data_IF_147527110982
#
_entry.id   IF_147527110982
#
_cell.length_a   1.000
_cell.length_b   1.000
_cell.length_c   1.000
_cell.angle_alpha   90.00
_cell.angle_beta   90.00
_cell.angle_gamma   90.00
#
_symmetry.space_group_name_H-M   'P 1'
#
loop_
_entity.id
_entity.type
_entity.pdbx_description
1 polymer ?
#
# COMPACT_ATOMS: atom_id res chain seq x y z
N UNK A 1 -3.31 20.59 10.14
CA UNK A 1 -2.46 20.30 9.75
C UNK A 1 -1.48 20.73 9.44
N UNK A 2 -0.48 20.50 9.32
CA UNK A 2 0.99 21.07 8.62
C UNK A 2 0.90 20.19 7.15
N UNK A 3 1.12 20.78 6.43
CA UNK A 3 1.42 20.06 4.66
C UNK A 3 3.56 19.54 4.94
N UNK A 4 3.10 18.19 4.93
CA UNK A 4 4.76 17.86 4.99
C UNK A 4 5.49 18.75 4.15
N UNK A 5 6.78 18.45 3.77
CA UNK A 5 7.95 18.77 2.76
C UNK A 5 7.40 18.78 1.54
N UNK A 6 7.15 20.05 0.89
CA UNK A 6 6.16 20.20 -0.30
C UNK A 6 7.72 19.95 -1.36
N UNK A 7 8.10 18.89 -1.97
CA UNK A 7 9.03 19.00 -3.51
C UNK A 7 8.69 18.91 -4.32
N UNK A 8 9.16 19.70 -5.03
CA UNK A 8 7.96 19.44 -6.38
C UNK A 8 9.50 18.80 -7.40
N UNK A 9 8.78 17.40 -7.08
CA UNK A 9 9.75 15.90 -7.63
C UNK A 9 9.47 15.94 -9.48
N UNK A 10 8.10 16.32 -9.51
CA UNK A 10 7.58 16.42 -11.00
C UNK A 10 7.80 17.74 -11.28
N UNK A 11 7.58 17.36 -12.95
CA UNK A 11 7.16 18.42 -13.76
C UNK A 11 5.38 18.34 -14.83
N UNK A 12 5.18 19.54 -14.50
CA UNK A 12 3.63 19.61 -14.98
C UNK A 12 3.07 18.26 -15.99
N UNK A 13 4.02 17.96 -16.41
CA UNK A 13 3.35 16.93 -17.76
C UNK A 13 3.11 15.64 -16.86
N UNK A 14 4.38 15.25 -16.53
CA UNK A 14 4.63 13.75 -15.58
C UNK A 14 3.21 13.56 -14.47
N UNK A 15 3.15 15.37 -13.98
CA UNK A 15 2.07 14.69 -12.91
C UNK A 15 0.58 15.07 -13.50
N UNK A 16 0.30 15.41 -15.10
CA UNK A 16 -1.03 15.13 -15.85
C UNK A 16 -1.19 13.10 -15.81
N UNK A 17 0.05 12.83 -16.26
CA UNK A 17 0.15 11.36 -17.04
C UNK A 17 -0.06 10.65 -15.84
N UNK A 18 0.15 10.82 -14.61
CA UNK A 18 0.06 10.13 -13.27
C UNK A 18 -1.31 10.22 -13.23
N UNK A 19 -1.70 11.50 -12.85
CA UNK A 19 -3.61 11.60 -12.82
C UNK A 19 -4.06 10.94 -13.61
N UNK A 20 -3.93 10.68 -15.17
CA UNK A 20 -4.40 9.92 -15.72
C UNK A 20 -4.82 8.50 -15.50
N UNK A 21 -3.45 7.92 -15.07
CA UNK A 21 -3.51 6.17 -14.61
C UNK A 21 -3.94 5.98 -12.94
N UNK A 22 -4.09 7.13 -12.21
CA UNK A 22 -4.32 7.30 -10.75
C UNK A 22 -5.76 7.41 -10.76
N UNK A 23 -6.52 7.76 -12.00
CA UNK A 23 -8.10 7.93 -12.47
C UNK A 23 -8.07 6.80 -12.86
N UNK A 24 -7.70 6.39 -13.79
CA UNK A 24 -7.88 4.85 -14.22
C UNK A 24 -8.30 3.66 -13.20
N UNK A 25 -7.03 3.55 -12.25
CA UNK A 25 -7.24 2.91 -10.77
C UNK A 25 -8.23 3.23 -10.42
N UNK A 26 -8.74 4.00 -10.20
CA UNK A 26 -9.56 4.64 -8.98
C UNK A 26 -10.42 4.00 -9.54
N UNK A 27 -11.63 4.33 -10.91
CA UNK A 27 -12.39 4.04 -11.78
C UNK A 27 -12.77 2.91 -11.58
N UNK A 28 -11.56 2.14 -12.32
CA UNK A 28 -11.45 0.72 -13.00
C UNK A 28 -10.95 -0.60 -12.24
N UNK A 29 -11.03 -0.03 -10.64
CA UNK A 29 -9.72 -1.20 -9.61
C UNK A 29 -10.92 -0.59 -8.40
N UNK A 30 -10.53 0.26 -8.12
CA UNK A 30 -10.37 0.24 -6.76
C UNK A 30 -11.93 1.13 -5.89
N UNK A 31 -12.53 2.06 -6.68
CA UNK A 31 -14.02 1.90 -6.23
C UNK A 31 -15.17 1.14 -6.69
N UNK A 32 -14.97 -0.08 -7.36
CA UNK A 32 -15.35 -1.25 -7.79
C UNK A 32 -15.11 -2.39 -7.16
N UNK A 33 -13.63 -2.31 -6.45
CA UNK A 33 -13.45 -2.98 -5.54
C UNK A 33 -13.98 -2.80 -3.61
N UNK A 34 -13.96 -1.81 -4.00
CA UNK A 34 -14.40 -1.25 -2.12
C UNK A 34 -16.21 -1.49 -2.29
N UNK A 35 -16.91 -1.23 -3.02
CA UNK A 35 -18.35 -1.57 -3.62
C UNK A 35 -18.28 -2.40 -3.54
N UNK A 36 -17.82 -3.67 -3.70
CA UNK A 36 -17.69 -5.23 -3.33
C UNK A 36 -18.01 -5.80 -5.16
N UNK A 37 -18.18 -4.79 -6.17
CA UNK A 37 -18.65 -5.41 -7.33
C UNK A 37 -17.60 -6.10 -7.70
N UNK A 38 -16.37 -6.32 -7.65
CA UNK A 38 -15.53 -6.97 -8.48
C UNK A 38 -15.19 -8.58 -7.49
N UNK A 39 -16.20 -8.85 -7.21
CA UNK A 39 -15.95 -10.20 -6.18
C UNK A 39 -16.10 -11.72 -7.18
N UNK A 40 -16.88 -11.31 -8.13
CA UNK A 40 -16.82 -12.04 -9.26
C UNK A 40 -16.66 -11.61 -10.02
N UNK A 41 -15.71 -10.64 -10.61
CA UNK A 41 -15.19 -10.16 -12.16
C UNK A 41 -14.14 -10.69 -12.31
N UNK A 42 -13.68 -10.68 -13.55
CA UNK A 42 -12.49 -10.79 -13.81
C UNK A 42 -11.79 -9.13 -14.93
N UNK A 43 -10.93 -8.29 -14.55
CA UNK A 43 -10.92 -7.00 -14.22
C UNK A 43 -9.87 -7.12 -15.82
N UNK A 44 -10.07 -6.68 -17.28
CA UNK A 44 -8.70 -7.11 -17.81
C UNK A 44 -8.13 -5.58 -17.83
N UNK A 45 -6.72 -5.19 -17.88
CA UNK A 45 -5.86 -4.08 -18.03
C UNK A 45 -4.95 -3.85 -18.71
N UNK A 46 -4.47 -2.97 -19.65
CA UNK A 46 -3.13 -3.20 -20.47
C UNK A 46 -1.87 -2.43 -19.88
N UNK A 47 -1.33 -1.31 -20.20
CA UNK A 47 -0.06 -0.97 -19.21
C UNK A 47 -0.74 0.08 -18.20
N UNK A 48 -1.69 0.97 -18.28
CA UNK A 48 -2.36 1.78 -17.13
C UNK A 48 -2.33 0.77 -15.74
N UNK A 49 -2.31 -0.34 -15.70
CA UNK A 49 -2.17 -0.70 -14.21
C UNK A 49 -0.38 -0.84 -14.06
N UNK A 50 0.28 -1.65 -14.70
CA UNK A 50 1.58 -1.04 -14.26
C UNK A 50 2.05 -0.13 -14.56
N UNK A 51 1.69 0.62 -15.06
CA UNK A 51 2.45 2.03 -15.29
C UNK A 51 1.95 3.01 -13.90
N UNK A 52 0.60 2.81 -13.44
CA UNK A 52 0.41 3.15 -11.86
C UNK A 52 1.04 2.40 -10.80
N UNK A 53 1.06 1.68 -11.06
CA UNK A 53 1.96 0.73 -9.83
C UNK A 53 3.49 0.93 -9.86
N UNK A 54 4.39 0.92 -11.08
CA UNK A 54 5.45 1.88 -10.99
C UNK A 54 5.09 3.42 -10.33
N UNK A 55 4.67 4.10 -10.82
CA UNK A 55 4.41 5.41 -10.40
C UNK A 55 4.40 5.69 -9.15
N UNK A 56 3.63 4.76 -8.73
CA UNK A 56 3.79 5.11 -6.90
C UNK A 56 4.95 4.18 -6.20
N UNK A 57 5.22 3.41 -6.89
CA UNK A 57 6.86 2.85 -5.97
C UNK A 57 7.95 3.37 -6.56
N UNK A 58 7.59 4.28 -7.22
CA UNK A 58 9.21 5.38 -8.20
C UNK A 58 9.18 6.55 -7.05
N UNK A 59 7.40 6.95 -6.32
CA UNK A 59 7.68 8.23 -6.02
C UNK A 59 8.12 7.54 -4.39
N UNK A 60 7.87 6.97 -4.12
CA UNK A 60 8.05 6.42 -2.54
C UNK A 60 9.54 6.22 -2.31
N UNK A 61 9.89 5.08 -3.56
CA UNK A 61 11.47 4.83 -3.15
C UNK A 61 12.38 6.31 -3.72
N UNK A 62 11.70 7.52 -4.46
CA UNK A 62 13.07 8.33 -4.30
C UNK A 62 12.92 9.24 -2.86
N UNK A 63 11.66 9.41 -2.39
CA UNK A 63 11.16 9.70 -1.13
C UNK A 63 12.13 9.31 0.06
N UNK A 64 12.25 7.89 0.38
CA UNK A 64 13.24 7.07 0.94
C UNK A 64 14.18 6.49 0.78
N UNK A 65 14.88 7.17 -0.71
CA UNK A 65 15.95 6.33 -0.93
C UNK A 65 17.46 6.83 -0.07
N UNK A 66 17.15 8.16 0.56
CA UNK A 66 18.30 8.68 1.78
C UNK A 66 18.72 8.11 2.64
N UNK A 67 17.40 7.56 3.28
CA UNK A 67 17.26 6.97 4.54
C UNK A 67 17.64 5.43 4.17
N UNK A 68 17.96 5.18 3.16
CA UNK A 68 18.70 3.17 3.00
C UNK A 68 20.19 3.21 3.65
N UNK A 69 20.41 2.70 4.99
CA UNK A 69 21.56 2.95 5.56
C UNK A 69 22.65 1.62 4.64
N UNK A 70 21.71 0.69 4.28
CA UNK A 70 22.69 -0.33 3.33
C UNK A 70 23.40 0.35 1.87
N UNK A 71 24.85 0.00 1.90
CA UNK A 71 24.86 0.65 0.78
C UNK A 71 24.76 -0.14 -0.63
N UNK A 72 25.07 -1.16 0.00
CA UNK A 72 24.29 -2.21 -1.47
C UNK A 72 22.87 -2.25 -1.87
N UNK A 73 22.28 -2.39 -1.03
CA UNK A 73 21.04 -1.89 -1.16
C UNK A 73 20.52 -0.57 -1.61
N UNK A 74 20.53 0.69 -1.06
CA UNK A 74 21.08 1.87 -1.82
C UNK A 74 21.32 1.88 -3.78
N UNK A 75 22.63 1.28 -3.65
CA UNK A 75 23.01 1.20 -5.23
C UNK A 75 21.39 0.49 -6.19
N UNK A 76 21.21 -0.91 -6.12
CA UNK A 76 20.28 -1.93 -6.85
C UNK A 76 18.85 -1.10 -6.18
N UNK A 77 18.87 0.16 -5.46
CA UNK A 77 17.25 0.95 -5.07
C UNK A 77 17.39 2.44 -6.02
N UNK A 78 18.65 2.85 -6.29
CA UNK A 78 19.04 4.12 -7.11
C UNK A 78 19.05 3.65 -8.72
N UNK A 79 19.60 1.98 -9.29
CA UNK A 79 19.17 1.80 -10.23
C UNK A 79 17.91 1.46 -10.85
N UNK A 80 17.09 0.50 -9.79
CA UNK A 80 15.25 0.88 -10.04
C UNK A 80 14.16 1.79 -10.23
N UNK A 81 15.09 3.20 -9.41
CA UNK A 81 14.68 4.31 -9.14
C UNK A 81 15.05 4.58 -11.09
N UNK A 82 16.20 5.06 -11.76
CA UNK A 82 16.71 5.30 -13.05
C UNK A 82 15.83 4.36 -13.84
N UNK A 83 15.82 2.81 -14.06
CA UNK A 83 14.97 2.52 -14.77
C UNK A 83 13.10 2.97 -14.83
N UNK A 84 13.30 2.96 -13.69
CA UNK A 84 11.52 3.29 -13.45
C UNK A 84 11.40 4.71 -14.05
N UNK A 85 12.51 5.74 -14.11
CA UNK A 85 12.41 7.05 -14.03
C UNK A 85 12.07 7.13 -15.80
N UNK A 86 12.94 5.89 -16.48
CA UNK A 86 12.92 6.11 -18.09
C UNK A 86 11.90 5.20 -18.50
N UNK A 87 11.19 4.53 -17.75
CA UNK A 87 9.69 3.75 -18.56
C UNK A 87 8.97 4.40 -17.80
N UNK A 88 8.52 5.89 -17.06
CA UNK A 88 7.58 6.73 -16.80
C UNK A 88 7.65 7.68 -17.80
N UNK A 89 8.90 8.03 -18.34
CA UNK A 89 8.78 9.13 -19.59
C UNK A 89 8.74 8.75 -21.13
N UNK A 90 8.53 6.98 -21.08
CA UNK A 90 7.68 6.68 -22.26
C UNK A 90 9.41 5.83 -22.91
N UNK A 91 10.09 5.14 -21.77
CA UNK A 91 11.23 4.37 -22.42
C UNK A 91 10.82 3.08 -22.60
N UNK A 92 11.94 2.20 -22.64
CA UNK A 92 11.18 0.21 -22.43
C UNK A 92 11.30 0.03 -21.03
N UNK A 93 10.47 -1.07 -21.13
CA UNK A 93 9.74 -1.73 -19.73
C UNK A 93 10.94 -1.87 -18.70
N UNK A 94 10.92 -1.75 -17.48
CA UNK A 94 11.94 -2.47 -16.58
C UNK A 94 12.24 -3.61 -17.28
N UNK A 95 13.56 -4.38 -16.86
CA UNK A 95 13.93 -5.69 -16.78
C UNK A 95 13.17 -6.46 -15.74
N UNK A 96 12.91 -7.40 -16.28
CA UNK A 96 11.93 -8.60 -15.81
C UNK A 96 12.68 -8.77 -13.89
N UNK A 97 13.60 -8.72 -13.76
CA UNK A 97 14.18 -8.55 -11.68
C UNK A 97 13.16 -7.99 -11.02
N UNK A 98 12.63 -6.83 -11.80
CA UNK A 98 11.76 -5.54 -10.92
C UNK A 98 10.26 -6.22 -11.12
N UNK A 99 9.99 -7.26 -10.44
CA UNK A 99 8.71 -7.68 -10.57
C UNK A 99 7.71 -7.15 -9.91
N UNK A 100 6.67 -6.74 -10.37
CA UNK A 100 5.92 -5.99 -9.67
C UNK A 100 4.39 -6.80 -9.32
N UNK A 101 4.09 -6.97 -8.14
CA UNK A 101 2.48 -7.37 -7.71
C UNK A 101 1.25 -6.90 -6.86
N UNK A 102 0.67 -6.99 -7.31
CA UNK A 102 -0.78 -5.91 -6.36
C UNK A 102 -1.54 -7.13 -5.49
N UNK A 103 -1.57 -6.93 -3.80
CA UNK A 103 -2.58 -7.70 -3.24
C UNK A 103 -3.68 -6.95 -2.94
N UNK A 104 -4.83 -7.03 -3.44
CA UNK A 104 -6.20 -6.20 -3.12
C UNK A 104 -6.74 -7.18 -1.50
N UNK A 105 -6.56 -6.70 -0.29
CA UNK A 105 -7.73 -7.87 0.57
C UNK A 105 -8.53 -6.93 0.73
N UNK A 106 -9.61 -8.16 0.43
CA UNK A 106 -11.12 -8.65 1.10
C UNK A 106 -11.41 -8.89 1.77
N UNK A 107 -13.24 -9.27 2.60
CA UNK A 107 -12.92 -9.66 3.66
C UNK A 107 -12.74 -11.02 4.26
N UNK A 108 -12.54 -11.78 2.78
CA UNK A 108 -12.17 -13.04 3.11
C UNK A 108 -10.57 -13.53 3.76
N UNK A 109 -9.98 -12.42 2.69
CA UNK A 109 -8.00 -12.44 2.84
C UNK A 109 -8.34 -12.21 4.31
N UNK A 110 -8.78 -11.07 4.43
CA UNK A 110 -8.86 -10.67 6.07
C UNK A 110 -8.90 -11.33 6.86
N UNK A 111 -10.12 -12.72 6.96
CA UNK A 111 -10.37 -13.03 8.08
C UNK A 111 -9.29 -14.56 8.19
N UNK A 112 -8.69 -14.25 6.35
CA UNK A 112 -7.63 -15.75 6.21
C UNK A 112 -6.16 -15.30 7.04
N UNK A 113 -5.92 -14.15 7.10
CA UNK A 113 -4.87 -13.03 7.61
C UNK A 113 -5.11 -13.41 9.09
N UNK A 114 -6.25 -13.07 9.51
CA UNK A 114 -6.26 -13.30 11.01
C UNK A 114 -6.17 -13.93 11.89
N UNK A 115 -6.12 -15.29 11.74
CA UNK A 115 -5.68 -16.89 12.43
C UNK A 115 -3.88 -17.32 12.43
N UNK A 116 -3.80 -17.34 13.37
CA UNK A 116 -4.56 -17.43 14.81
C UNK A 116 -4.04 -15.88 15.49
N UNK A 117 -4.39 -14.44 15.45
CA UNK A 117 -4.16 -13.26 16.20
C UNK A 117 -4.97 -13.18 17.05
N UNK A 118 -4.62 -12.64 18.24
CA UNK A 118 -5.57 -12.25 19.50
C UNK A 118 -6.50 -11.15 18.73
N UNK A 119 -7.70 -11.57 19.97
CA UNK A 119 -8.98 -10.60 18.73
C UNK A 119 -8.72 -9.39 19.29
N UNK A 120 -7.94 -8.99 20.37
CA UNK A 120 -7.83 -7.63 20.71
C UNK A 120 -7.15 -6.37 19.47
N UNK A 121 -6.49 -7.07 18.83
CA UNK A 121 -5.61 -7.16 17.43
C UNK A 121 -6.30 -6.72 16.14
N UNK A 122 -7.45 -7.46 16.29
CA UNK A 122 -8.32 -7.84 14.97
C UNK A 122 -8.80 -6.16 14.64
N UNK A 123 -9.20 -4.97 15.57
CA UNK A 123 -10.06 -3.79 15.15
C UNK A 123 -8.62 -3.03 14.35
N UNK A 124 -7.41 -3.32 14.66
CA UNK A 124 -6.40 -2.45 14.19
C UNK A 124 -5.59 -3.11 13.07
N UNK A 125 -5.57 -4.29 12.87
CA UNK A 125 -5.70 -5.07 11.51
C UNK A 125 -6.42 -4.09 10.90
N UNK A 126 -7.72 -4.52 11.06
CA UNK A 126 -8.45 -4.01 9.98
C UNK A 126 -8.40 -1.95 9.71
N UNK A 127 -8.06 -1.59 10.66
CA UNK A 127 -7.62 -0.19 10.50
C UNK A 127 -6.99 0.09 9.28
N UNK A 128 -5.61 -0.60 10.00
CA UNK A 128 -4.46 -0.66 9.01
C UNK A 128 -4.85 -0.60 7.85
N UNK A 129 -5.58 -1.88 7.46
CA UNK A 129 -5.88 -2.66 6.41
C UNK A 129 -6.68 -1.20 5.39
N UNK A 130 -8.34 -1.13 6.12
CA UNK A 130 -8.92 0.27 5.32
C UNK A 130 -8.45 1.45 5.17
N UNK A 131 -8.04 1.82 5.88
CA UNK A 131 -7.02 3.34 6.08
C UNK A 131 -6.36 3.74 5.78
N UNK A 132 -4.72 3.04 6.65
CA UNK A 132 -3.76 3.59 6.39
C UNK A 132 -3.10 3.56 5.24
N UNK A 133 -2.25 4.62 5.13
CA UNK A 133 -1.13 3.98 3.61
C UNK A 133 0.42 4.15 4.60
N UNK A 134 0.80 2.69 3.90
CA UNK A 134 2.33 2.62 4.50
C UNK A 134 3.68 2.35 3.15
N UNK A 135 4.83 2.20 3.63
CA UNK A 135 5.78 2.15 3.17
C UNK A 135 6.79 1.07 3.66
N UNK A 136 7.65 0.73 3.08
CA UNK A 136 8.66 0.19 3.93
C UNK A 136 10.08 -0.74 2.93
N UNK A 137 10.96 -0.94 2.83
CA UNK A 137 11.73 -2.06 2.15
C UNK A 137 11.93 -3.31 2.55
N UNK A 138 11.08 -4.29 2.37
CA UNK A 138 11.01 -5.19 3.35
C UNK A 138 12.13 -6.38 2.74
N UNK A 139 12.39 -6.87 3.94
CA UNK A 139 13.82 -7.89 3.64
C UNK A 139 13.42 -9.14 4.26
N UNK A 140 13.16 -10.01 3.45
CA UNK A 140 12.50 -11.53 4.09
C UNK A 140 13.95 -12.14 4.52
N UNK A 141 14.66 -12.36 3.79
CA UNK A 141 16.07 -12.67 3.81
C UNK A 141 17.27 -11.22 3.74
N UNK A 142 18.22 -11.92 3.50
CA UNK A 142 19.26 -11.40 3.17
C UNK A 142 19.33 -10.39 1.59
N UNK A 143 19.37 -11.37 0.59
CA UNK A 143 19.09 -11.60 -0.76
C UNK A 143 17.36 -11.43 -1.43
N UNK A 144 16.53 -11.10 -0.57
CA UNK A 144 15.42 -11.19 -0.82
C UNK A 144 14.30 -9.90 -0.43
N UNK A 145 14.79 -8.83 -0.79
CA UNK A 145 14.00 -7.53 -0.63
C UNK A 145 13.41 -6.82 -1.78
N UNK A 146 12.29 -6.20 -1.08
CA UNK A 146 11.19 -5.94 -2.16
C UNK A 146 11.16 -4.33 -1.36
N UNK A 147 10.59 -3.07 -2.32
CA UNK A 147 9.83 -2.19 -1.96
C UNK A 147 8.06 -2.37 -1.66
N UNK A 148 8.02 -2.43 -0.10
CA UNK A 148 6.03 -2.71 0.07
C UNK A 148 5.95 -0.84 -0.18
N UNK A 149 4.69 -1.35 -0.74
CA UNK A 149 3.99 0.01 -0.50
C UNK A 149 2.35 -0.36 0.13
N UNK A 150 1.57 0.17 0.40
CA UNK A 150 0.14 -0.02 0.65
C UNK A 150 -1.13 1.12 1.04
N UNK A 151 -1.79 1.30 -0.48
CA UNK A 151 -2.79 2.05 0.19
C UNK A 151 -4.10 1.56 0.82
N UNK A 152 -5.14 2.10 1.19
CA UNK A 152 -6.68 1.51 1.61
C UNK A 152 -6.76 0.26 0.67
N UNK A 153 -6.90 -0.70 1.31
CA UNK A 153 -6.98 -2.61 0.71
C UNK A 153 -6.06 -3.02 -0.32
N UNK A 154 -5.56 -2.34 -0.28
CA UNK A 154 -4.31 -3.04 -1.25
C UNK A 154 -3.16 -2.64 -1.19
N UNK A 155 -1.72 -3.60 -1.19
CA UNK A 155 -0.83 -3.80 -0.94
C UNK A 155 -0.12 -4.10 -2.50
N UNK A 156 1.19 -3.56 -2.55
CA UNK A 156 1.80 -3.35 -3.90
C UNK A 156 3.35 -3.62 -3.33
N UNK A 157 4.02 -4.54 -4.65
CA UNK A 157 5.18 -4.85 -3.85
C UNK A 157 5.91 -4.67 -5.19
N UNK A 158 7.14 -4.13 -5.22
CA UNK A 158 8.09 -4.17 -5.89
C UNK A 158 9.35 -4.89 -5.85
N UNK A 159 9.55 -6.46 -6.53
CA UNK A 159 11.24 -6.99 -6.17
C UNK A 159 12.28 -6.26 -6.53
N UNK A 160 13.14 -5.91 -5.54
CA UNK A 160 14.62 -5.17 -5.76
C UNK A 160 15.58 -5.83 -5.84
N UNK A 161 15.71 -6.80 -4.81
CA UNK A 161 16.48 -7.92 -4.84
C UNK A 161 15.88 -9.34 -4.72
N UNK A 162 16.14 -9.86 -5.62
CA UNK A 162 15.47 -11.51 -5.07
C UNK A 162 16.65 -12.61 -5.18
N UNK A 163 16.64 -13.82 -4.00
CA UNK A 163 17.05 -15.13 -4.15
C UNK A 163 16.23 -15.87 -4.91
N UNK A 164 16.33 -17.08 -5.67
CA UNK A 164 15.43 -17.98 -6.30
C UNK A 164 13.91 -18.59 -5.68
N UNK A 165 13.66 -18.44 -4.48
CA UNK A 165 12.73 -18.58 -3.73
C UNK A 165 11.43 -17.49 -3.58
N UNK A 166 11.54 -16.17 -3.61
CA UNK A 166 10.22 -15.57 -4.08
C UNK A 166 9.55 -14.73 -2.98
N UNK A 167 9.33 -13.73 -2.98
CA UNK A 167 8.22 -13.18 -2.94
C UNK A 167 6.89 -12.61 -3.86
N UNK A 168 6.39 -14.04 -4.03
CA UNK A 168 5.58 -14.08 -5.06
C UNK A 168 3.89 -13.68 -4.21
N UNK A 169 3.73 -12.88 -3.43
CA UNK A 169 2.44 -12.90 -2.72
C UNK A 169 1.68 -11.99 -3.81
N UNK A 170 0.57 -12.16 -3.96
CA UNK A 170 -0.50 -11.52 -4.78
C UNK A 170 -0.55 -11.63 -6.16
N UNK A 171 -1.17 -10.77 -7.34
CA UNK A 171 -1.49 -10.80 -8.25
C UNK A 171 0.27 -10.39 -9.07
N UNK A 172 1.11 -10.90 -10.33
CA UNK A 172 1.52 -10.56 -10.94
C UNK A 172 1.36 -9.29 -11.80
N UNK A 173 1.72 -8.05 -11.93
CA UNK A 173 1.36 -7.22 -12.63
C UNK A 173 2.00 -7.40 -14.11
N UNK A 174 1.79 -7.35 -15.59
CA UNK A 174 2.73 -7.27 -16.76
C UNK A 174 2.73 -5.99 -17.19
N UNK A 175 3.34 -5.65 -17.73
CA UNK A 175 3.35 -4.35 -18.34
C UNK A 175 2.89 -4.22 -19.54
N UNK A 176 2.50 -5.68 -20.72
CA UNK A 176 1.84 -6.24 -21.83
C UNK A 176 0.35 -5.84 -21.29
N UNK A 177 -0.14 -5.96 -20.04
CA UNK A 177 -1.27 -6.15 -19.56
C UNK A 177 -1.70 -7.88 -19.03
N UNK A 178 -2.92 -7.93 -19.26
CA UNK A 178 -4.04 -9.01 -18.41
C UNK A 178 -4.89 -9.32 -17.92
N UNK A 179 -5.41 -10.29 -17.14
CA UNK A 179 -6.92 -9.88 -16.15
C UNK A 179 -6.40 -10.38 -14.98
N UNK A 180 -6.85 -9.45 -14.27
CA UNK A 180 -7.13 -9.79 -13.02
C UNK A 180 -8.01 -10.42 -12.14
N UNK A 181 -7.49 -11.71 -11.49
CA UNK A 181 -8.66 -12.89 -11.09
C UNK A 181 -8.78 -12.29 -9.56
N UNK A 182 -9.56 -11.45 -8.93
CA UNK A 182 -9.99 -10.80 -7.76
C UNK A 182 -10.30 -11.81 -6.42
N UNK A 183 -10.21 -13.50 -7.05
CA UNK A 183 -10.82 -14.53 -6.47
C UNK A 183 -9.55 -15.38 -6.14
N UNK A 184 -8.54 -15.32 -7.52
CA UNK A 184 -7.44 -16.58 -7.21
C UNK A 184 -6.13 -15.38 -7.67
N UNK A 185 -5.80 -15.18 -5.79
CA UNK A 185 -4.08 -14.64 -5.79
C UNK A 185 -3.45 -15.44 -4.86
N UNK A 186 -1.84 -15.57 -5.30
CA UNK A 186 -1.18 -16.15 -4.10
C UNK A 186 -1.20 -15.45 -2.74
N UNK A 187 -1.61 -15.75 -1.98
CA UNK A 187 -1.43 -14.78 0.04
C UNK A 187 -0.09 -15.22 0.40
N UNK A 188 0.61 -16.37 -0.27
CA UNK A 188 1.97 -16.87 0.47
C UNK A 188 1.56 -17.64 1.83
N UNK A 189 2.50 -18.59 2.17
CA UNK A 189 2.08 -19.48 3.23
C UNK A 189 3.27 -18.64 4.40
N UNK A 190 2.53 -17.62 5.12
CA UNK A 190 3.46 -17.40 6.03
C UNK A 190 3.58 -15.77 6.00
N UNK A 191 4.66 -15.75 5.29
CA UNK A 191 5.36 -14.64 5.55
C UNK A 191 4.63 -13.33 5.59
N UNK A 192 4.35 -13.13 4.50
CA UNK A 192 2.99 -12.08 4.09
C UNK A 192 2.00 -11.53 5.93
N UNK A 193 1.75 -12.59 6.41
CA UNK A 193 0.94 -12.31 7.06
C UNK A 193 1.59 -12.41 8.63
N UNK A 194 2.71 -12.82 8.80
CA UNK A 194 3.74 -12.33 9.45
C UNK A 194 4.65 -11.04 9.68
N UNK A 195 4.71 -10.30 8.63
CA UNK A 195 4.90 -9.12 8.36
C UNK A 195 3.75 -7.88 8.04
N UNK A 196 2.36 -8.34 7.84
CA UNK A 196 1.06 -7.65 8.14
C UNK A 196 1.54 -7.37 9.63
N UNK A 197 0.76 -8.19 10.50
CA UNK A 197 0.69 -8.31 12.06
C UNK A 197 1.77 -7.04 12.85
N UNK A 198 3.45 -7.53 12.11
CA UNK A 198 4.35 -6.97 12.63
C UNK A 198 4.43 -5.40 12.65
N UNK A 199 3.56 -4.87 11.28
CA UNK A 199 3.52 -3.35 10.70
C UNK A 199 2.51 -2.97 12.08
N UNK A 200 1.25 -3.75 12.29
CA UNK A 200 0.04 -3.43 13.02
C UNK A 200 1.06 -3.11 14.29
N UNK A 201 1.41 -3.71 14.36
CA UNK A 201 1.93 -3.95 16.35
C UNK A 201 3.27 -2.35 16.20
N UNK A 202 3.84 -2.73 15.47
CA UNK A 202 4.54 -1.27 15.28
C UNK A 202 3.99 0.16 15.65
N UNK A 203 2.74 0.06 14.56
CA UNK A 203 1.60 1.09 14.28
C UNK A 203 1.16 1.21 15.69
N UNK A 204 0.88 0.52 16.48
CA UNK A 204 0.25 0.37 17.44
C UNK A 204 0.84 1.38 18.61
N UNK A 205 2.14 0.38 18.54
CA UNK A 205 3.53 1.41 19.49
C UNK A 205 3.61 2.93 19.22
N UNK A 206 3.61 2.91 17.41
CA UNK A 206 3.99 4.47 17.36
C UNK A 206 2.80 5.66 17.76
N UNK A 207 1.52 5.07 18.04
CA UNK A 207 0.49 5.82 18.56
C UNK A 207 0.09 5.94 20.05
N UNK A 208 0.78 4.35 20.73
CA UNK A 208 0.47 5.13 21.97
C UNK A 208 1.56 5.91 22.44
N UNK A 209 3.10 5.95 21.47
CA UNK A 209 3.91 6.94 21.95
C UNK A 209 3.79 8.30 21.74
N UNK A 210 3.03 8.60 20.35
CA UNK A 210 1.97 9.97 20.07
C UNK A 210 0.92 10.24 20.74
N UNK A 211 0.09 9.70 21.48
CA UNK A 211 -1.17 9.51 22.12
C UNK A 211 -0.47 10.22 23.99
N UNK A 212 0.98 9.80 24.38
CA UNK A 212 1.64 10.31 25.34
C UNK A 212 1.63 11.59 25.58
N UNK A 213 2.05 12.16 24.08
CA UNK A 213 2.48 13.73 23.63
C UNK A 213 1.24 14.57 23.61
N UNK A 214 0.33 13.84 23.49
CA UNK A 214 -1.11 14.72 23.51
C UNK A 214 -1.25 15.51 24.69
N UNK A 215 -1.60 16.91 24.94
CA UNK A 215 -1.95 17.61 25.69
C UNK A 215 -3.52 17.01 25.99
N UNK A 216 -4.23 16.88 27.48
CA UNK A 216 -5.73 16.89 27.54
C UNK A 216 -6.77 17.42 26.28
N UNK A 217 -6.24 18.99 26.57
CA UNK A 217 -6.88 20.24 25.87
C UNK A 217 -6.80 19.60 23.81
N UNK A 218 -5.65 19.32 23.47
CA UNK A 218 -5.40 18.84 22.39
C UNK A 218 -6.50 17.55 21.99
N UNK A 219 -6.63 16.49 23.31
CA UNK A 219 -7.44 15.33 22.73
C UNK A 219 -8.50 15.64 23.11
N UNK A 220 -9.06 16.51 24.09
CA UNK A 220 -10.62 17.38 24.14
C UNK A 220 -11.24 17.86 22.31
N UNK A 221 -10.21 18.49 22.05
CA UNK A 221 -10.60 18.83 20.68
C UNK A 221 -10.52 18.05 19.45
N UNK A 222 -9.80 16.96 19.23
CA UNK A 222 -9.80 15.61 18.38
C UNK A 222 -10.97 15.35 18.51
N UNK A 223 -11.68 14.59 19.70
CA UNK A 223 -12.86 14.26 19.89
C UNK A 223 -13.70 15.02 19.78
N UNK A 224 -14.45 16.21 20.09
CA UNK A 224 -15.19 16.94 19.76
C UNK A 224 -15.44 17.29 18.37
N UNK A 225 -14.08 16.95 17.81
CA UNK A 225 -14.13 17.32 15.87
C UNK A 225 -14.67 16.03 15.14
N UNK A 226 -14.10 14.92 16.11
CA UNK A 226 -14.60 13.91 15.33
C UNK A 226 -16.04 13.50 15.60
N UNK A 227 -16.36 13.81 16.78
CA UNK A 227 -18.29 13.62 17.25
C UNK A 227 -18.57 14.58 16.07
N UNK A 228 -18.32 15.50 15.73
CA UNK A 228 -19.32 16.68 15.32
C UNK A 228 -18.95 16.59 13.34
N UNK A 229 -18.00 15.42 13.12
CA UNK A 229 -17.78 15.50 11.43
C UNK A 229 -19.19 14.60 10.87
N UNK A 230 -19.92 15.21 10.58
CA UNK A 230 -21.41 14.03 9.87
C UNK A 230 -20.88 12.89 8.85
N UNK A 231 -19.84 13.65 8.19
CA UNK A 231 -19.30 13.28 6.97
C UNK A 231 -18.31 11.92 7.75
N UNK A 232 -17.95 12.35 8.47
CA UNK A 232 -17.15 11.02 9.29
C UNK A 232 -17.95 9.69 9.92
N UNK A 233 -19.12 10.48 9.97
CA UNK A 233 -20.13 9.57 11.07
C UNK A 233 -20.77 9.01 10.37
N UNK A 234 -21.75 9.20 9.11
CA UNK A 234 -21.87 8.14 7.79
C UNK A 234 -21.08 7.72 6.94
N UNK A 235 -20.05 7.56 7.34
CA UNK A 235 -18.94 6.72 6.31
C UNK A 235 -18.61 5.59 7.10
N UNK A 236 -18.33 4.94 6.19
CA UNK A 236 -17.68 3.30 6.69
C UNK A 236 -17.00 3.76 7.43
N UNK A 237 -16.65 4.55 7.87
CA UNK A 237 -15.68 4.47 8.80
C UNK A 237 -15.88 4.47 10.07
N UNK A 238 -17.42 5.71 10.38
CA UNK A 238 -17.64 6.17 11.10
C UNK A 238 -18.78 5.07 11.44
N UNK A 239 -19.72 3.84 10.66
CA UNK A 239 -19.91 2.60 11.32
C UNK A 239 -19.01 1.69 11.89
N UNK A 240 -17.81 1.50 11.63
CA UNK A 240 -16.75 0.71 11.82
C UNK A 240 -16.58 1.13 13.76
N UNK A 241 -16.37 2.98 13.93
CA UNK A 241 -16.26 3.73 15.02
C UNK A 241 -17.38 3.09 15.48
N UNK A 242 -18.49 3.03 15.43
CA UNK A 242 -20.03 3.02 16.67
C UNK A 242 -19.86 1.31 16.69
N UNK A 243 -19.68 0.65 16.05
CA UNK A 243 -19.73 -1.14 16.22
C UNK A 243 -18.04 -1.52 17.45
N UNK A 244 -17.03 -0.63 17.25
CA UNK A 244 -15.78 -0.71 17.97
C UNK A 244 -16.09 -0.08 19.19
N UNK A 245 -17.36 0.36 19.42
CA UNK A 245 -17.53 1.37 20.69
C UNK A 245 -16.45 2.33 21.08
N UNK A 246 -16.12 3.30 20.03
CA UNK A 246 -15.60 4.30 19.59
C UNK A 246 -15.76 5.39 19.64
N UNK A 247 -17.79 5.41 19.60
CA UNK A 247 -18.41 6.46 19.16
C UNK A 247 -19.71 6.48 20.19
#
# INVERSE_FOLDING_TARGET
MQDGPKEYLLGRYAEQEFSKRETWFANNIFYPFCKDQLKTAKVAYKEELYYFCISVLWRILLSTKDYIADPKLKAKCIIALEEWRAFLNGGDVPPLYNQIYMMPINRELYNTLLLPIPEHIYKEIYWYILRDTDNEIYCEKPNNRALFCKIPRFFFWAVIERDDTALNYGLRISPDGGKIDFKRYNIGKGGIKTFIYQRVINRMNEEEKARKKITSTQRDLIEQRTLHDEHLLNSELGLLLRQCGKL
#
